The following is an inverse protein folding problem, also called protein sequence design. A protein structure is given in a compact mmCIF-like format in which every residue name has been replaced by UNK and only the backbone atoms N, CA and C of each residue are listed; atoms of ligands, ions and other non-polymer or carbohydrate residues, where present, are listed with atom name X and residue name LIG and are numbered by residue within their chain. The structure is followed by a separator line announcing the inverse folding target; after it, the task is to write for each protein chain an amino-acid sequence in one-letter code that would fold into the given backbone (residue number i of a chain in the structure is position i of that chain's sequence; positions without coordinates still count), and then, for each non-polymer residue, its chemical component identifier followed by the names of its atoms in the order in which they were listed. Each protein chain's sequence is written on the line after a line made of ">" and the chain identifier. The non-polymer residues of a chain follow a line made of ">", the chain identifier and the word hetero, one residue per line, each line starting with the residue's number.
data_IF_699847450784
#
_entry.id   IF_699847450784
#
_cell.length_a   1.000
_cell.length_b   1.000
_cell.length_c   1.000
_cell.angle_alpha   90.00
_cell.angle_beta   90.00
_cell.angle_gamma   90.00
#
_symmetry.space_group_name_H-M   'P 1'
#
loop_
_entity.id
_entity.type
_entity.pdbx_description
1 polymer ?
#
# COMPACT_ATOMS: atom_id res chain seq x y z
N UNK A 1 -7.11 41.47 -0.27
CA UNK A 1 -8.13 40.75 -0.40
C UNK A 1 -7.93 40.51 -2.27
N UNK A 2 -7.24 39.73 -2.62
CA UNK A 2 -6.98 39.94 -4.03
C UNK A 2 -6.38 38.37 -4.85
N UNK A 3 -6.58 37.54 -3.57
CA UNK A 3 -5.64 35.76 -4.01
C UNK A 3 -6.68 35.52 -4.19
N UNK A 4 -7.50 35.39 -4.94
CA UNK A 4 -9.03 34.29 -4.63
C UNK A 4 -9.96 34.00 -5.92
N UNK A 5 -9.28 34.67 -7.09
CA UNK A 5 -9.97 34.83 -8.47
C UNK A 5 -8.98 33.95 -9.03
N UNK A 6 -7.91 33.42 -9.18
CA UNK A 6 -7.12 32.90 -10.54
C UNK A 6 -7.06 31.26 -10.35
N UNK A 7 -8.32 30.51 -9.73
CA UNK A 7 -8.32 29.29 -9.19
C UNK A 7 -9.29 28.56 -9.74
N UNK A 8 -10.12 29.25 -9.75
CA UNK A 8 -11.57 28.85 -10.66
C UNK A 8 -11.41 28.67 -12.60
N UNK A 9 -10.43 28.77 -13.03
CA UNK A 9 -10.64 28.85 -14.45
C UNK A 9 -9.76 27.39 -15.34
N UNK A 10 -9.27 26.68 -14.33
CA UNK A 10 -8.63 25.59 -14.81
C UNK A 10 -9.39 24.16 -14.60
N UNK A 11 -10.53 24.45 -14.42
CA UNK A 11 -11.58 23.06 -14.04
C UNK A 11 -12.19 22.60 -15.12
N UNK A 12 -12.23 23.48 -15.95
CA UNK A 12 -13.46 23.47 -17.16
C UNK A 12 -12.90 23.15 -18.65
N UNK A 13 -12.01 22.85 -18.79
CA UNK A 13 -11.52 22.52 -19.68
C UNK A 13 -10.60 20.76 -19.65
N UNK A 14 -11.34 19.67 -19.54
CA UNK A 14 -10.72 18.48 -20.15
C UNK A 14 -12.02 17.27 -20.32
N UNK A 15 -13.00 17.83 -20.32
CA UNK A 15 -14.66 16.61 -20.72
C UNK A 15 -15.06 16.98 -22.13
N UNK A 16 -14.37 16.27 -23.50
CA UNK A 16 -15.37 15.86 -24.52
C UNK A 16 -13.82 15.14 -25.40
N UNK A 17 -14.14 13.74 -24.98
CA UNK A 17 -14.04 13.01 -25.93
C UNK A 17 -14.32 11.74 -25.18
N UNK A 18 -15.76 11.24 -25.41
CA UNK A 18 -16.50 9.92 -25.64
C UNK A 18 -16.66 9.82 -26.59
N UNK A 19 -16.61 8.48 -27.88
CA UNK A 19 -17.17 8.38 -28.62
C UNK A 19 -17.77 7.48 -28.48
N UNK A 20 -19.39 7.15 -29.24
CA UNK A 20 -20.23 6.54 -29.12
C UNK A 20 -19.99 5.33 -29.14
N UNK A 21 -20.22 4.30 -28.25
CA UNK A 21 -20.36 2.85 -29.53
C UNK A 21 -21.29 2.73 -28.93
N UNK A 22 -22.25 1.35 -29.79
CA UNK A 22 -23.59 1.39 -30.04
C UNK A 22 -24.55 0.63 -28.69
N UNK A 23 -25.44 0.86 -28.87
CA UNK A 23 -26.14 0.18 -27.73
C UNK A 23 -26.59 -1.08 -28.27
N UNK A 24 -26.52 -2.11 -27.26
CA UNK A 24 -27.34 -3.59 -27.03
C UNK A 24 -27.46 -3.69 -25.56
N UNK A 25 -28.69 -3.50 -25.11
CA UNK A 25 -28.96 -3.89 -24.05
C UNK A 25 -28.71 -5.48 -23.34
N UNK A 26 -28.07 -5.15 -22.62
CA UNK A 26 -27.78 -6.58 -21.46
C UNK A 26 -28.54 -6.97 -20.49
N UNK A 27 -29.05 -7.46 -20.80
CA UNK A 27 -30.32 -8.15 -19.54
C UNK A 27 -29.65 -9.24 -19.10
N UNK A 28 -30.31 -8.49 -17.37
CA UNK A 28 -29.78 -9.54 -16.02
C UNK A 28 -30.49 -10.77 -16.13
N UNK A 29 -29.34 -11.81 -15.69
CA UNK A 29 -30.26 -12.94 -15.40
C UNK A 29 -29.30 -13.42 -14.10
N UNK A 30 -30.23 -13.51 -13.49
CA UNK A 30 -30.02 -14.14 -11.76
C UNK A 30 -30.20 -15.62 -12.15
N UNK A 31 -29.19 -16.00 -11.73
CA UNK A 31 -28.55 -17.77 -11.75
C UNK A 31 -27.69 -18.78 -11.35
N UNK A 32 -27.77 -18.91 -10.04
CA UNK A 32 -26.96 -19.92 -9.67
C UNK A 32 -25.42 -20.92 -10.07
N UNK A 33 -24.51 -21.48 -9.74
CA UNK A 33 -23.68 -22.29 -9.34
C UNK A 33 -23.14 -22.82 -10.67
N UNK A 34 -21.71 -22.98 -10.69
CA UNK A 34 -21.22 -24.00 -11.32
C UNK A 34 -20.86 -24.30 -12.70
N UNK A 35 -19.19 -24.15 -12.62
CA UNK A 35 -18.47 -24.32 -13.99
C UNK A 35 -18.35 -23.65 -14.85
N UNK A 36 -17.50 -23.97 -15.25
CA UNK A 36 -16.37 -24.49 -16.95
C UNK A 36 -16.17 -22.60 -17.46
N UNK A 37 -14.93 -22.41 -17.66
CA UNK A 37 -14.49 -21.28 -18.84
C UNK A 37 -14.17 -21.54 -20.04
N UNK A 38 -15.01 -21.39 -20.96
CA UNK A 38 -15.41 -21.59 -22.18
C UNK A 38 -14.58 -21.02 -22.76
N UNK A 39 -13.65 -21.06 -23.67
CA UNK A 39 -13.10 -20.05 -25.10
C UNK A 39 -13.74 -19.96 -26.15
N UNK A 40 -14.38 -18.70 -26.45
CA UNK A 40 -14.30 -18.56 -27.71
C UNK A 40 -13.73 -19.14 -28.90
N UNK A 41 -14.33 -20.29 -29.88
CA UNK A 41 -14.26 -21.03 -30.75
C UNK A 41 -14.51 -19.71 -32.30
N UNK A 42 -13.26 -19.50 -32.73
CA UNK A 42 -13.03 -18.60 -33.70
C UNK A 42 -13.81 -19.70 -35.02
N UNK A 43 -14.55 -19.58 -35.51
CA UNK A 43 -15.37 -20.44 -36.74
C UNK A 43 -14.91 -19.78 -38.04
N UNK A 44 -13.41 -20.02 -38.38
CA UNK A 44 -13.25 -19.73 -39.85
C UNK A 44 -13.58 -20.54 -40.62
N UNK A 45 -14.65 -19.96 -41.26
CA UNK A 45 -15.11 -20.67 -42.86
C UNK A 45 -14.21 -21.53 -43.46
N UNK A 46 -14.34 -22.58 -44.10
CA UNK A 46 -13.95 -23.80 -45.03
C UNK A 46 -14.39 -23.13 -46.31
N UNK A 47 -13.67 -22.55 -47.38
CA UNK A 47 -13.89 -22.24 -48.92
C UNK A 47 -13.39 -22.97 -49.48
N UNK A 48 -14.19 -23.91 -49.98
CA UNK A 48 -13.77 -25.21 -51.34
C UNK A 48 -13.82 -24.23 -52.12
N UNK A 49 -12.83 -25.13 -53.23
CA UNK A 49 -12.79 -24.00 -54.88
C UNK A 49 -12.06 -25.62 -55.37
N UNK A 50 -12.90 -26.02 -55.89
CA UNK A 50 -13.05 -26.49 -57.06
C UNK A 50 -11.73 -26.80 -58.37
N UNK A 51 -11.14 -28.41 -58.02
CA UNK A 51 -10.12 -29.02 -59.24
C UNK A 51 -10.38 -28.67 -60.44
N UNK A 52 -9.84 -28.18 -61.32
CA UNK A 52 -10.04 -28.60 -63.16
C UNK A 52 -8.96 -29.86 -63.68
N UNK A 53 -9.95 -30.50 -64.24
CA UNK A 53 -9.24 -31.40 -65.02
C UNK A 53 -8.62 -30.61 -66.10
N UNK A 54 -7.58 -31.86 -66.69
CA UNK A 54 -7.06 -32.00 -67.83
C UNK A 54 -6.03 -31.23 -68.45
N UNK A 55 -5.11 -31.44 -68.42
CA UNK A 55 -3.68 -30.42 -69.22
C UNK A 55 -3.17 -31.77 -69.47
N UNK A 56 -2.36 -32.32 -71.12
CA UNK A 56 -1.82 -33.48 -71.22
C UNK A 56 -0.22 -33.10 -70.78
N UNK A 57 0.55 -34.17 -70.54
CA UNK A 57 1.68 -34.01 -70.45
C UNK A 57 2.55 -34.07 -71.76
N UNK A 58 3.14 -32.65 -71.31
CA UNK A 58 4.30 -32.28 -72.40
C UNK A 58 5.45 -32.66 -72.26
N UNK A 59 6.04 -33.69 -72.70
CA UNK A 59 7.23 -34.69 -72.29
C UNK A 59 8.12 -33.88 -72.22
N UNK A 60 8.85 -32.81 -71.41
CA UNK A 60 9.91 -32.38 -71.31
C UNK A 60 11.32 -33.15 -71.47
N UNK A 61 12.08 -33.02 -72.85
CA UNK A 61 13.30 -34.12 -72.74
C UNK A 61 14.22 -33.11 -72.05
N UNK A 62 14.26 -33.59 -70.48
CA UNK A 62 15.28 -33.62 -69.39
C UNK A 62 16.45 -33.67 -70.11
N UNK A 63 17.32 -32.72 -70.25
CA UNK A 63 18.99 -32.77 -71.22
C UNK A 63 19.66 -33.56 -70.25
N UNK A 64 20.12 -34.42 -70.63
CA UNK A 64 21.22 -35.29 -69.82
C UNK A 64 22.06 -34.31 -69.14
N UNK A 65 22.51 -34.43 -67.48
CA UNK A 65 23.78 -33.90 -66.83
C UNK A 65 24.62 -34.67 -67.55
N UNK A 66 25.58 -34.15 -68.10
CA UNK A 66 27.24 -34.96 -68.11
C UNK A 66 27.38 -34.54 -66.44
N UNK A 67 28.58 -35.25 -66.74
CA UNK A 67 29.04 -36.27 -65.17
C UNK A 67 29.60 -35.15 -64.81
N UNK A 68 29.58 -34.06 -64.82
CA UNK A 68 30.19 -32.82 -64.00
C UNK A 68 29.23 -31.65 -63.74
N UNK A 69 28.10 -31.59 -64.14
CA UNK A 69 26.91 -31.77 -63.21
C UNK A 69 25.93 -31.81 -62.06
N UNK A 70 26.22 -33.50 -61.58
CA UNK A 70 26.01 -34.24 -61.03
C UNK A 70 26.57 -33.49 -59.47
N UNK A 71 28.25 -33.32 -59.81
CA UNK A 71 28.48 -33.15 -58.53
C UNK A 71 28.51 -31.29 -58.09
N UNK A 72 28.10 -30.94 -59.30
CA UNK A 72 28.11 -28.97 -58.81
C UNK A 72 26.44 -29.31 -57.99
N UNK A 73 25.46 -29.73 -58.62
CA UNK A 73 24.11 -30.39 -57.98
C UNK A 73 24.41 -30.65 -56.09
N UNK A 74 24.76 -31.60 -56.15
CA UNK A 74 25.08 -32.18 -54.66
C UNK A 74 26.29 -31.29 -53.83
N UNK A 75 26.71 -30.11 -54.72
CA UNK A 75 27.41 -29.07 -53.55
C UNK A 75 26.46 -28.37 -53.38
N UNK A 76 25.39 -27.73 -54.38
CA UNK A 76 24.12 -26.53 -54.00
C UNK A 76 23.55 -27.28 -52.92
N UNK A 77 23.19 -28.45 -53.07
CA UNK A 77 22.26 -29.39 -52.43
C UNK A 77 22.76 -28.73 -50.43
N UNK A 78 23.79 -29.37 -51.13
CA UNK A 78 24.62 -29.18 -49.45
C UNK A 78 24.99 -28.10 -48.46
N UNK A 79 25.16 -26.70 -49.45
CA UNK A 79 25.59 -25.63 -49.18
C UNK A 79 23.87 -25.06 -49.04
N UNK A 80 22.72 -25.31 -49.52
CA UNK A 80 22.09 -24.68 -49.11
C UNK A 80 21.10 -25.80 -47.72
N UNK A 81 21.65 -27.03 -47.44
CA UNK A 81 21.43 -27.58 -46.62
C UNK A 81 22.00 -27.04 -45.55
N UNK A 82 23.17 -26.70 -45.29
CA UNK A 82 23.80 -25.84 -44.19
C UNK A 82 23.72 -24.63 -44.05
N UNK A 83 22.82 -23.94 -44.97
CA UNK A 83 22.39 -22.29 -44.98
C UNK A 83 20.96 -22.42 -43.88
N UNK A 84 20.35 -23.65 -44.70
CA UNK A 84 18.21 -23.63 -43.41
C UNK A 84 19.02 -23.97 -41.94
N UNK A 85 20.13 -25.15 -42.19
CA UNK A 85 20.59 -25.45 -40.54
C UNK A 85 21.00 -24.29 -39.86
N UNK A 86 21.66 -23.46 -40.10
CA UNK A 86 21.73 -21.98 -39.54
C UNK A 86 20.98 -21.08 -39.37
N UNK A 87 19.71 -21.00 -40.28
CA UNK A 87 18.94 -20.02 -40.30
C UNK A 87 18.07 -20.55 -39.32
N UNK A 88 17.81 -22.04 -38.89
CA UNK A 88 16.91 -22.81 -38.20
C UNK A 88 17.53 -22.41 -36.94
N UNK A 89 18.90 -22.87 -36.66
CA UNK A 89 19.31 -22.55 -35.21
C UNK A 89 19.32 -20.74 -34.47
N UNK A 90 19.15 -20.04 -35.77
CA UNK A 90 19.29 -18.56 -35.48
C UNK A 90 18.05 -18.85 -34.93
N UNK A 91 16.75 -18.94 -35.81
CA UNK A 91 15.90 -18.73 -34.98
C UNK A 91 14.86 -19.27 -33.65
N UNK A 92 15.56 -20.55 -33.18
CA UNK A 92 15.63 -21.42 -32.43
C UNK A 92 15.92 -20.74 -31.18
N UNK A 93 17.39 -20.38 -31.36
CA UNK A 93 17.99 -19.74 -30.55
C UNK A 93 17.34 -17.85 -29.31
N UNK A 94 16.54 -17.29 -30.37
CA UNK A 94 15.99 -16.53 -30.77
C UNK A 94 14.62 -16.52 -29.89
N UNK A 95 13.89 -17.92 -30.67
CA UNK A 95 12.86 -17.96 -29.81
C UNK A 95 12.84 -18.42 -28.39
N UNK A 96 13.98 -18.65 -27.69
CA UNK A 96 14.47 -19.16 -26.36
C UNK A 96 14.73 -17.82 -25.57
N UNK A 97 15.41 -16.80 -26.61
CA UNK A 97 15.55 -15.36 -25.99
C UNK A 97 14.14 -15.03 -25.32
N UNK A 98 13.51 -14.48 -26.25
CA UNK A 98 12.01 -14.28 -26.23
C UNK A 98 11.03 -14.67 -24.93
N UNK A 99 11.28 -16.01 -25.16
CA UNK A 99 10.39 -16.92 -23.93
C UNK A 99 11.11 -16.07 -22.92
N UNK A 100 12.52 -16.38 -22.43
CA UNK A 100 13.15 -15.71 -21.37
C UNK A 100 12.57 -14.13 -21.08
N UNK A 101 12.69 -13.70 -22.01
CA UNK A 101 12.31 -12.19 -21.72
C UNK A 101 10.80 -12.16 -21.46
N UNK A 102 9.92 -12.50 -21.74
CA UNK A 102 8.64 -12.47 -21.00
C UNK A 102 8.40 -13.30 -20.20
N UNK A 103 9.35 -14.32 -19.92
CA UNK A 103 8.78 -14.81 -18.32
C UNK A 103 9.30 -13.38 -16.92
N UNK A 104 10.63 -12.88 -17.63
CA UNK A 104 11.11 -11.78 -16.59
C UNK A 104 10.84 -10.53 -16.52
N UNK A 105 9.77 -10.55 -17.69
CA UNK A 105 9.08 -9.12 -17.56
C UNK A 105 7.24 -9.79 -16.88
N UNK A 106 6.97 -11.00 -17.11
CA UNK A 106 6.00 -11.26 -16.00
C UNK A 106 6.16 -11.49 -14.71
N UNK A 107 7.58 -11.71 -14.37
CA UNK A 107 7.75 -11.69 -12.69
C UNK A 107 8.10 -10.40 -12.04
N UNK A 108 8.35 -9.57 -13.07
CA UNK A 108 8.59 -7.94 -12.85
C UNK A 108 6.91 -7.55 -12.37
N UNK A 109 6.16 -7.57 -13.81
CA UNK A 109 4.79 -7.02 -13.17
C UNK A 109 3.91 -7.96 -12.05
N UNK A 110 4.24 -9.18 -11.97
CA UNK A 110 3.76 -9.50 -10.79
C UNK A 110 4.39 -9.16 -9.50
N UNK A 111 5.48 -9.16 -9.50
CA UNK A 111 6.11 -8.77 -8.44
C UNK A 111 5.73 -7.32 -7.57
N UNK A 112 5.47 -5.98 -8.72
CA UNK A 112 5.53 -4.74 -8.69
C UNK A 112 3.79 -4.62 -8.39
N UNK A 113 2.95 -5.44 -8.82
CA UNK A 113 1.31 -5.33 -8.33
C UNK A 113 1.59 -6.59 -6.86
N UNK A 114 2.61 -7.56 -6.46
CA UNK A 114 2.47 -8.15 -4.62
C UNK A 114 3.24 -6.63 -3.95
N UNK A 115 3.84 -6.43 -4.12
CA UNK A 115 4.70 -5.11 -3.67
C UNK A 115 3.28 -4.05 -3.06
N UNK A 116 2.73 -3.76 -4.24
CA UNK A 116 0.94 -2.64 -4.24
C UNK A 116 0.93 -3.43 -2.89
N UNK A 117 -0.25 -4.55 -2.94
CA UNK A 117 -0.41 -5.00 -2.20
C UNK A 117 -0.30 -4.96 -0.88
N UNK A 118 1.08 -5.46 -0.74
CA UNK A 118 1.87 -5.58 0.35
C UNK A 118 2.25 -4.24 1.05
N UNK A 119 1.99 -3.11 0.35
CA UNK A 119 2.27 -1.71 0.67
C UNK A 119 0.79 -1.40 1.39
N UNK A 120 -0.10 -2.01 0.74
CA UNK A 120 -1.33 -1.24 1.15
C UNK A 120 -1.68 -2.24 2.28
N UNK A 121 -1.52 -3.35 2.32
CA UNK A 121 -2.00 -4.08 3.75
C UNK A 121 -1.16 -4.17 4.90
N UNK A 122 0.38 -3.53 4.64
CA UNK A 122 1.19 -3.12 5.47
C UNK A 122 0.26 -1.86 6.27
N UNK A 123 0.09 -0.71 5.34
CA UNK A 123 -0.74 0.51 6.13
C UNK A 123 -1.43 0.24 7.04
N UNK A 124 -2.66 -0.45 6.52
CA UNK A 124 -3.92 -1.21 7.37
C UNK A 124 -3.63 -1.65 8.66
N UNK A 125 -2.19 -2.45 8.86
CA UNK A 125 -2.33 -3.54 9.94
C UNK A 125 -0.72 -2.74 10.46
N UNK A 126 -0.06 -1.68 9.96
CA UNK A 126 0.88 -0.97 11.00
C UNK A 126 0.76 -1.44 12.39
N UNK A 127 -0.24 -0.70 12.95
CA UNK A 127 -0.41 -0.77 14.83
C UNK A 127 0.10 -1.80 15.21
N UNK A 128 -0.81 -3.00 14.46
CA UNK A 128 -0.32 -4.53 15.05
C UNK A 128 1.03 -5.12 14.69
N UNK A 129 1.77 -4.88 13.05
CA UNK A 129 2.80 -5.36 12.76
C UNK A 129 3.94 -4.56 13.54
N UNK A 130 4.17 -3.46 13.62
CA UNK A 130 5.04 -2.57 13.93
C UNK A 130 5.18 -2.73 15.84
N UNK A 131 3.92 -3.74 16.61
CA UNK A 131 3.99 -4.01 18.49
C UNK A 131 5.29 -4.30 18.48
N UNK A 132 5.72 -3.82 19.73
CA UNK A 132 6.99 -4.80 20.33
C UNK A 132 7.78 -3.84 20.42
N UNK A 133 7.98 -2.52 19.87
CA UNK A 133 9.76 -2.19 19.67
C UNK A 133 10.65 -2.42 19.37
N UNK A 134 11.57 -1.75 19.46
CA UNK A 134 12.94 -2.15 18.80
C UNK A 134 13.93 -3.71 18.55
N UNK A 135 14.11 -4.18 17.42
CA UNK A 135 14.74 -5.59 16.99
C UNK A 135 13.80 -6.67 18.04
N UNK A 136 12.06 -6.36 18.12
CA UNK A 136 11.31 -7.03 18.02
C UNK A 136 10.96 -7.70 17.09
N UNK A 137 11.08 -9.44 16.61
CA UNK A 137 10.54 -10.09 15.79
C UNK A 137 8.94 -10.31 15.37
N UNK A 138 8.95 -10.36 14.03
CA UNK A 138 6.85 -9.84 12.79
C UNK A 138 6.40 -11.23 14.34
N UNK A 139 4.92 -10.28 14.32
CA UNK A 139 3.79 -10.85 15.67
C UNK A 139 3.38 -12.21 14.64
N UNK A 140 3.46 -12.39 12.99
CA UNK A 140 3.20 -12.89 12.11
C UNK A 140 4.22 -13.40 10.81
N UNK A 141 3.92 -14.81 10.74
CA UNK A 141 4.62 -15.48 9.58
C UNK A 141 4.68 -14.93 8.34
N UNK A 142 5.79 -14.78 7.80
CA UNK A 142 5.99 -14.48 6.38
C UNK A 142 4.81 -14.93 5.44
N UNK A 143 4.54 -16.12 5.73
CA UNK A 143 3.47 -16.97 4.81
C UNK A 143 2.07 -16.06 5.35
N UNK A 144 1.64 -16.06 6.52
CA UNK A 144 0.75 -15.35 6.95
C UNK A 144 0.28 -13.97 6.09
N UNK A 145 1.58 -13.35 6.63
CA UNK A 145 1.46 -11.81 5.66
C UNK A 145 1.27 -11.52 3.94
N UNK A 146 1.35 -12.68 3.27
CA UNK A 146 1.61 -13.24 2.02
C UNK A 146 -0.32 -13.18 2.00
N UNK A 147 -0.59 -14.16 2.47
CA UNK A 147 -1.67 -14.57 3.09
C UNK A 147 -3.15 -13.46 2.72
N UNK A 148 -2.51 -12.78 4.11
CA UNK A 148 -3.70 -11.67 4.34
C UNK A 148 -3.57 -10.51 3.00
N UNK A 149 -2.46 -9.87 3.25
CA UNK A 149 -2.24 -9.31 1.35
C UNK A 149 -2.65 -9.58 0.50
N UNK A 150 -3.52 -10.54 0.11
CA UNK A 150 -3.80 -11.23 -0.59
C UNK A 150 -2.70 -11.75 -1.96
N UNK A 151 -1.48 -11.90 -1.64
CA UNK A 151 -0.84 -12.38 -2.43
C UNK A 151 -0.45 -13.69 -2.35
N UNK A 152 -0.61 -14.14 -3.51
CA UNK A 152 -0.64 -15.57 -4.32
C UNK A 152 1.07 -15.60 -4.14
N UNK A 153 1.45 -16.69 -3.87
CA UNK A 153 3.11 -16.52 -4.28
C UNK A 153 3.63 -17.34 -5.76
N UNK A 154 4.10 -17.24 -6.59
CA UNK A 154 3.75 -17.81 -7.85
C UNK A 154 5.58 -18.01 -7.56
N UNK A 155 6.47 -19.14 -8.17
CA UNK A 155 7.82 -19.32 -8.84
C UNK A 155 7.96 -18.79 -7.15
N UNK A 156 7.50 -19.85 -6.53
CA UNK A 156 8.68 -20.14 -5.09
C UNK A 156 8.97 -19.02 -4.65
N UNK A 157 8.14 -17.89 -5.05
CA UNK A 157 8.26 -16.31 -4.38
C UNK A 157 8.29 -16.63 -2.64
N UNK A 158 9.17 -15.92 -1.79
CA UNK A 158 9.34 -15.90 -0.98
C UNK A 158 9.20 -14.77 0.01
N UNK A 159 8.62 -14.05 1.42
CA UNK A 159 8.44 -13.05 1.78
C UNK A 159 9.48 -12.94 2.73
N UNK A 160 10.06 -12.15 2.89
CA UNK A 160 11.04 -11.78 4.41
C UNK A 160 10.88 -10.80 4.90
N UNK A 161 10.54 -10.83 6.19
CA UNK A 161 10.55 -9.63 6.85
C UNK A 161 11.45 -9.18 8.03
N UNK A 162 12.07 -7.91 8.16
CA UNK A 162 13.22 -7.59 9.05
C UNK A 162 12.40 -7.50 10.82
N UNK A 163 12.94 -7.84 11.54
CA UNK A 163 13.05 -7.36 12.72
C UNK A 163 12.29 -5.77 12.66
N UNK A 164 11.85 -5.23 14.11
CA UNK A 164 11.70 -3.54 13.80
C UNK A 164 12.75 -2.95 14.17
N UNK A 165 12.77 -1.83 13.44
CA UNK A 165 13.93 -0.88 13.87
C UNK A 165 13.38 0.29 14.06
N UNK A 166 13.91 0.74 15.08
CA UNK A 166 12.94 1.95 15.40
C UNK A 166 14.61 3.66 15.30
N UNK A 167 13.91 4.72 15.46
CA UNK A 167 14.30 6.02 15.23
C UNK A 167 14.22 6.71 15.41
N UNK A 168 14.87 7.87 16.06
CA UNK A 168 14.42 8.97 17.23
C UNK A 168 13.52 9.59 16.78
N UNK A 169 12.40 9.99 17.18
CA UNK A 169 11.01 11.29 16.84
C UNK A 169 11.46 12.55 17.78
N UNK A 170 11.01 13.27 17.29
CA UNK A 170 10.26 14.49 18.12
C UNK A 170 9.79 14.50 19.24
N UNK A 171 9.15 13.49 19.46
CA UNK A 171 8.63 12.67 20.75
C UNK A 171 8.90 11.16 20.95
N UNK A 172 9.05 10.55 21.70
CA UNK A 172 9.04 8.86 21.44
C UNK A 172 10.56 8.60 20.49
N UNK A 173 9.89 7.06 19.76
CA UNK A 173 10.52 6.70 18.75
C UNK A 173 9.65 6.30 17.73
N UNK A 174 10.24 6.26 16.89
CA UNK A 174 9.46 5.81 14.61
C UNK A 174 9.74 4.57 14.81
N UNK A 175 9.13 3.09 15.33
CA UNK A 175 9.38 1.90 14.65
C UNK A 175 8.78 1.37 13.72
N UNK A 176 9.33 0.30 12.77
CA UNK A 176 9.11 0.10 11.42
C UNK A 176 9.89 -1.08 11.31
N UNK A 177 8.97 -2.04 10.32
CA UNK A 177 9.81 -3.04 9.54
C UNK A 177 9.58 -2.67 8.10
N UNK A 178 10.76 -3.86 7.34
CA UNK A 178 11.65 -3.97 5.69
C UNK A 178 10.56 -5.41 5.73
N UNK A 179 9.31 -4.91 4.58
CA UNK A 179 9.33 -6.44 4.08
C UNK A 179 9.81 -6.72 2.36
N UNK A 180 10.62 -7.88 2.72
CA UNK A 180 11.15 -8.21 1.03
C UNK A 180 10.44 -9.26 0.21
N UNK A 181 9.95 -9.05 -0.82
CA UNK A 181 9.37 -10.43 -1.74
C UNK A 181 9.98 -10.81 -2.61
N UNK A 182 10.54 -11.54 -2.71
CA UNK A 182 11.53 -12.19 -3.87
C UNK A 182 11.54 -13.57 -4.08
N UNK A 183 11.49 -13.72 -5.84
CA UNK A 183 11.92 -14.76 -6.54
C UNK A 183 13.31 -15.43 -6.73
N UNK A 184 13.31 -16.11 -5.97
CA UNK A 184 14.63 -17.18 -6.30
C UNK A 184 14.90 -17.26 -7.85
N UNK A 185 16.61 -17.17 -8.30
CA UNK A 185 16.88 -17.64 -9.28
C UNK A 185 16.93 -18.73 -9.37
N UNK A 186 16.86 -19.18 -10.74
CA UNK A 186 17.01 -20.84 -10.74
C UNK A 186 18.78 -21.62 -10.32
N UNK A 187 19.94 -20.83 -10.74
CA UNK A 187 20.80 -20.71 -10.23
C UNK A 187 21.43 -20.13 -9.34
N UNK A 188 22.01 -20.60 -8.27
CA UNK A 188 23.01 -20.11 -6.80
C UNK A 188 22.31 -20.06 -5.79
N UNK A 189 22.64 -19.61 -5.26
CA UNK A 189 22.13 -19.58 -3.00
C UNK A 189 20.92 -18.96 -3.60
N UNK A 190 19.88 -19.28 -2.66
CA UNK A 190 18.22 -18.74 -2.03
C UNK A 190 18.42 -17.29 -1.22
N UNK A 191 17.92 -16.73 -1.82
CA UNK A 191 17.85 -14.98 -1.06
C UNK A 191 17.66 -15.77 0.50
N UNK A 192 18.36 -14.76 1.42
CA UNK A 192 18.02 -15.13 2.66
C UNK A 192 18.68 -13.94 3.52
N UNK A 193 17.54 -13.95 4.89
CA UNK A 193 18.19 -12.94 5.92
C UNK A 193 19.05 -13.18 6.91
N UNK A 194 19.81 -12.56 6.94
CA UNK A 194 21.44 -12.46 7.60
C UNK A 194 21.48 -11.43 8.33
N UNK A 195 21.08 -11.13 9.84
CA UNK A 195 21.01 -10.44 10.89
C UNK A 195 20.02 -9.29 10.47
N UNK A 196 18.66 -9.52 9.99
CA UNK A 196 17.77 -8.28 9.41
C UNK A 196 18.52 -7.67 8.16
N UNK A 197 19.32 -7.87 7.80
CA UNK A 197 19.59 -7.26 6.21
C UNK A 197 18.95 -8.31 5.20
N UNK A 198 18.36 -8.34 4.36
CA UNK A 198 17.87 -8.61 2.88
C UNK A 198 18.88 -9.24 1.96
N UNK A 199 19.31 -9.94 1.93
CA UNK A 199 20.45 -10.71 0.85
C UNK A 199 19.92 -11.67 -0.35
N UNK A 200 19.59 -11.08 -1.59
CA UNK A 200 18.99 -11.49 -2.77
C UNK A 200 19.71 -12.43 -3.24
N UNK A 201 20.92 -12.15 -3.04
CA UNK A 201 21.16 -13.83 -3.43
C UNK A 201 21.35 -14.20 -5.39
N UNK A 202 21.14 -13.27 -5.85
CA UNK A 202 20.78 -13.29 -7.43
C UNK A 202 19.12 -13.16 -7.27
N UNK A 203 18.57 -13.37 -6.40
CA UNK A 203 16.92 -13.30 -6.60
C UNK A 203 16.04 -11.69 -7.29
N UNK A 204 15.27 -11.91 -7.80
CA UNK A 204 14.43 -10.72 -8.43
C UNK A 204 13.37 -10.66 -7.06
N UNK A 205 13.61 -9.56 -6.49
CA UNK A 205 12.88 -9.03 -5.39
C UNK A 205 12.40 -7.70 -5.73
N UNK A 206 11.23 -6.86 -4.74
CA UNK A 206 10.86 -5.91 -4.26
C UNK A 206 10.64 -5.63 -3.38
N UNK A 207 10.85 -4.21 -2.59
CA UNK A 207 10.97 -3.91 -0.83
C UNK A 207 9.72 -2.98 -1.03
N UNK A 208 9.53 -3.24 0.52
CA UNK A 208 8.37 -2.53 1.21
C UNK A 208 8.46 -1.99 2.38
N UNK A 209 9.04 -0.53 2.42
CA UNK A 209 9.70 0.12 3.68
C UNK A 209 8.73 0.42 4.70
N UNK A 210 8.42 0.40 5.86
CA UNK A 210 7.64 1.20 6.10
C UNK A 210 7.13 2.25 6.99
N UNK A 211 8.88 2.22 6.64
CA UNK A 211 9.65 3.88 7.30
C UNK A 211 8.50 5.12 6.72
N UNK A 212 8.18 4.95 5.67
CA UNK A 212 7.28 6.16 4.93
C UNK A 212 5.99 6.21 5.28
N UNK A 213 5.68 4.95 5.77
CA UNK A 213 4.35 4.49 6.48
C UNK A 213 4.02 4.90 7.34
N UNK A 214 4.82 4.47 8.80
CA UNK A 214 4.48 4.99 10.03
C UNK A 214 4.96 6.72 9.96
N UNK A 215 5.90 7.16 8.90
CA UNK A 215 6.26 8.54 9.21
C UNK A 215 4.85 9.21 8.92
N UNK A 216 4.04 8.75 8.04
CA UNK A 216 2.99 9.71 7.46
C UNK A 216 1.64 9.43 8.65
N UNK A 217 1.56 8.48 9.79
CA UNK A 217 0.64 8.03 10.62
C UNK A 217 1.08 8.73 11.88
N UNK A 218 2.70 8.35 11.99
CA UNK A 218 3.14 9.14 13.17
C UNK A 218 2.99 10.81 12.81
N UNK A 219 3.09 11.49 12.06
CA UNK A 219 2.40 12.78 12.00
C UNK A 219 1.01 12.91 11.53
N UNK A 220 -0.07 12.48 11.47
CA UNK A 220 -1.37 12.61 11.76
C UNK A 220 -1.64 12.23 12.98
N UNK A 221 -0.91 11.12 13.62
CA UNK A 221 -1.12 11.89 15.45
C UNK A 221 -0.92 12.46 15.83
N UNK A 222 0.21 13.37 15.44
CA UNK A 222 1.16 14.61 16.21
C UNK A 222 -0.11 15.77 15.51
N UNK A 223 -0.56 16.05 14.45
CA UNK A 223 -1.67 16.26 14.19
C UNK A 223 -2.55 16.27 14.40
N UNK A 224 -3.15 14.85 15.03
CA UNK A 224 -4.55 15.02 16.00
C UNK A 224 -4.47 15.48 16.98
N UNK A 225 -3.45 15.47 17.97
CA UNK A 225 -3.40 15.37 19.30
C UNK A 225 -3.15 16.93 19.22
N UNK A 226 -2.46 17.73 18.54
CA UNK A 226 -2.74 19.14 18.11
C UNK A 226 -4.19 19.68 18.06
N UNK A 227 -4.52 18.96 17.04
CA UNK A 227 -6.29 19.61 16.72
C UNK A 227 -7.36 19.60 18.41
N UNK A 228 -6.84 18.55 18.38
CA UNK A 228 -7.83 17.54 20.03
C UNK A 228 -7.36 19.15 20.80
N UNK A 229 -5.85 19.45 21.23
CA UNK A 229 -5.70 20.82 21.81
C UNK A 229 -6.49 22.31 21.25
N UNK A 230 -6.30 22.18 20.09
CA UNK A 230 -7.36 23.24 19.43
C UNK A 230 -8.50 23.45 19.99
N UNK A 231 -9.67 22.04 19.94
CA UNK A 231 -10.76 22.14 20.15
C UNK A 231 -10.93 22.72 21.80
N UNK A 232 -9.96 21.89 22.61
CA UNK A 232 -10.23 22.95 23.87
C UNK A 232 -9.91 24.00 24.34
N UNK A 233 -8.45 24.48 23.62
CA UNK A 233 -8.78 26.23 23.64
C UNK A 233 -10.19 26.82 22.74
N UNK A 234 -10.41 26.66 21.82
CA UNK A 234 -11.60 26.88 21.28
C UNK A 234 -13.28 26.96 22.12
N UNK A 235 -13.05 26.06 22.59
CA UNK A 235 -14.05 25.76 24.01
C UNK A 235 -13.86 26.79 24.67
N UNK A 236 -13.14 26.56 25.60
CA UNK A 236 -12.51 27.36 26.34
C UNK A 236 -13.12 29.15 26.09
N UNK A 237 -12.14 29.39 25.02
CA UNK A 237 -13.00 30.86 24.51
C UNK A 237 -14.27 31.22 24.34
N UNK A 238 -14.66 30.22 23.46
CA UNK A 238 -16.18 30.43 23.73
C UNK A 238 -16.92 30.30 24.84
N UNK A 239 -16.87 29.60 25.41
CA UNK A 239 -17.03 29.46 27.30
C UNK A 239 -17.56 30.93 27.41
N UNK A 240 -15.73 31.44 27.54
CA UNK A 240 -14.99 33.03 28.28
C UNK A 240 -16.56 33.83 27.51
N UNK A 241 -16.17 33.68 26.05
CA UNK A 241 -16.91 34.33 25.09
C UNK A 241 -18.73 34.89 25.59
N UNK A 242 -19.40 33.52 25.85
CA UNK A 242 -20.40 33.41 26.24
C UNK A 242 -21.19 33.92 27.76
N UNK A 243 -20.48 33.95 28.63
CA UNK A 243 -20.69 35.31 29.83
C UNK A 243 -20.46 34.07 31.32
N UNK A 244 -19.54 32.67 30.64
CA UNK A 244 -18.85 32.34 31.85
C UNK A 244 -18.08 33.10 32.62
N UNK A 245 -18.40 33.11 34.07
CA UNK A 245 -17.26 34.13 35.20
C UNK A 245 -16.23 34.57 34.57
N UNK A 246 -15.75 35.65 34.07
CA UNK A 246 -14.21 35.59 34.28
C UNK A 246 -13.39 35.77 35.56
N UNK A 247 -13.35 34.52 36.02
CA UNK A 247 -12.84 34.33 36.71
C UNK A 247 -11.18 33.32 36.42
N UNK A 248 -10.12 34.28 36.80
CA UNK A 248 -9.18 33.40 36.87
C UNK A 248 -8.13 32.34 37.32
N UNK A 249 -9.46 31.74 38.51
CA UNK A 249 -9.17 30.99 39.39
C UNK A 249 -10.47 29.90 39.33
N UNK A 250 -10.79 30.35 37.93
CA UNK A 250 -12.35 28.84 37.64
C UNK A 250 -11.19 27.54 36.58
N UNK A 251 -11.05 26.59 37.13
CA UNK A 251 -10.14 25.42 36.08
C UNK A 251 -11.59 24.80 34.87
N UNK A 252 -11.97 25.21 33.89
CA UNK A 252 -12.68 25.21 32.86
C UNK A 252 -12.35 23.58 32.12
N UNK A 253 -10.89 23.26 32.69
CA UNK A 253 -10.55 21.75 32.66
C UNK A 253 -10.93 20.91 33.28
N UNK A 254 -11.61 20.99 33.97
CA UNK A 254 -12.37 20.04 34.98
C UNK A 254 -13.68 20.18 35.26
N UNK A 255 -14.67 19.43 36.15
CA UNK A 255 -15.75 19.99 36.97
C UNK A 255 -15.89 20.43 38.15
N UNK A 256 -16.95 20.71 38.51
CA UNK A 256 -16.82 21.28 40.04
C UNK A 256 -16.81 19.90 40.90
N UNK A 257 -15.71 20.22 41.72
CA UNK A 257 -15.61 19.08 43.22
C UNK A 257 -14.32 18.16 42.72
N UNK A 258 -13.77 18.70 41.14
CA UNK A 258 -12.34 18.01 40.65
C UNK A 258 -11.35 18.43 41.80
N UNK A 259 -10.47 17.64 42.38
CA UNK A 259 -9.68 17.53 42.91
C UNK A 259 -9.41 19.20 44.23
N UNK A 260 -9.47 20.41 44.00
CA UNK A 260 -9.05 21.21 44.60
C UNK A 260 -10.47 22.03 44.56
N UNK A 261 -11.40 21.80 43.67
CA UNK A 261 -13.05 22.58 44.12
C UNK A 261 -13.16 23.50 43.23
N UNK A 262 -12.09 23.59 42.23
CA UNK A 262 -12.07 24.97 41.39
C UNK A 262 -12.36 24.63 39.88
N UNK A 263 -12.93 23.60 40.10
CA UNK A 263 -13.62 23.16 38.43
C UNK A 263 -14.79 23.71 38.15
N UNK A 264 -15.25 24.23 36.52
CA UNK A 264 -16.50 24.76 36.19
C UNK A 264 -16.48 23.92 34.95
N UNK A 265 -15.67 23.15 34.23
CA UNK A 265 -15.71 22.75 32.95
C UNK A 265 -16.60 21.91 32.95
N UNK A 266 -17.58 21.60 31.64
CA UNK A 266 -18.19 20.65 31.34
C UNK A 266 -17.19 19.24 31.04
N UNK A 267 -16.39 19.08 31.67
CA UNK A 267 -15.83 17.47 31.29
C UNK A 267 -15.42 16.44 32.80
N UNK A 268 -15.09 15.56 32.86
CA UNK A 268 -15.19 14.68 33.84
C UNK A 268 -13.85 14.14 34.35
N UNK A 269 -13.28 14.47 35.71
CA UNK A 269 -12.57 14.76 36.26
C UNK A 269 -11.53 13.15 36.05
N UNK A 270 -10.11 13.65 35.80
CA UNK A 270 -9.29 12.05 35.52
C UNK A 270 -9.28 11.53 36.73
N UNK A 271 -8.93 12.34 38.22
CA UNK A 271 -8.71 11.64 39.37
C UNK A 271 -6.94 10.81 39.27
N UNK A 272 -6.34 11.79 38.76
CA UNK A 272 -4.98 12.06 39.01
C UNK A 272 -4.56 10.55 38.00
N UNK A 273 -5.35 10.16 36.83
CA UNK A 273 -4.64 9.49 36.03
C UNK A 273 -5.38 9.29 34.47
N UNK A 274 -4.99 8.87 33.73
CA UNK A 274 -5.37 8.85 32.06
C UNK A 274 -6.71 8.38 31.69
N UNK A 275 -7.63 9.22 31.24
CA UNK A 275 -8.94 8.82 30.61
C UNK A 275 -9.10 8.62 29.69
N UNK A 276 -10.24 8.42 28.73
CA UNK A 276 -9.98 8.11 27.27
C UNK A 276 -10.81 10.01 26.97
N UNK A 277 -10.65 10.25 25.71
CA UNK A 277 -11.19 11.39 25.73
C UNK A 277 -12.46 11.52 25.11
N UNK A 278 -13.31 10.29 24.95
CA UNK A 278 -14.74 10.04 24.79
C UNK A 278 -15.19 10.08 26.59
N UNK A 279 -14.81 9.50 27.81
CA UNK A 279 -15.31 9.79 28.56
C UNK A 279 -14.92 11.07 29.17
N UNK A 280 -13.82 11.47 29.21
CA UNK A 280 -13.45 13.01 29.32
C UNK A 280 -14.46 13.96 29.03
N UNK A 281 -14.63 13.84 27.39
CA UNK A 281 -15.68 15.13 27.11
C UNK A 281 -17.09 14.80 26.63
N UNK A 282 -17.62 13.40 27.65
CA UNK A 282 -18.95 13.32 27.66
C UNK A 282 -19.34 14.17 28.40
N UNK A 283 -20.76 14.61 27.55
CA UNK A 283 -21.90 15.91 28.40
C UNK A 283 -21.14 17.06 27.67
N UNK A 284 -20.14 17.00 27.07
CA UNK A 284 -19.08 18.34 26.59
C UNK A 284 -20.03 18.17 24.98
N UNK A 285 -19.79 19.82 24.45
CA UNK A 285 -19.53 19.95 22.91
C UNK A 285 -19.02 19.25 21.76
N UNK A 286 -18.04 18.39 22.92
CA UNK A 286 -17.18 18.22 22.23
C UNK A 286 -17.22 16.40 21.87
N UNK A 287 -17.97 16.01 22.74
CA UNK A 287 -18.07 14.60 22.18
C UNK A 287 -18.89 14.30 21.53
N UNK A 288 -18.13 13.12 20.82
CA UNK A 288 -18.65 12.21 19.52
C UNK A 288 -16.91 13.03 18.46
N UNK A 289 -16.18 13.80 18.72
CA UNK A 289 -15.08 14.14 18.13
C UNK A 289 -14.16 13.14 17.59
N UNK A 290 -12.91 12.81 17.13
CA UNK A 290 -12.53 12.07 16.33
C UNK A 290 -11.29 11.41 17.82
N UNK A 291 -11.49 10.22 18.21
CA UNK A 291 -10.84 9.87 19.77
C UNK A 291 -9.62 9.39 19.58
N UNK A 292 -9.64 8.43 18.43
CA UNK A 292 -8.75 7.34 17.93
C UNK A 292 -7.66 8.09 17.10
N UNK A 293 -6.42 7.70 17.30
CA UNK A 293 -5.15 7.75 16.55
C UNK A 293 -4.93 7.37 15.22
N UNK A 294 -4.00 7.78 13.81
CA UNK A 294 -3.99 6.69 12.89
C UNK A 294 -3.88 5.29 12.91
N UNK A 295 -3.32 4.54 14.28
CA UNK A 295 -3.21 3.33 14.47
C UNK A 295 -4.44 2.74 15.42
N UNK A 296 -5.37 3.31 15.46
CA UNK A 296 -6.64 3.24 15.89
C UNK A 296 -6.44 3.49 17.72
N UNK A 297 -5.36 3.54 18.16
CA UNK A 297 -5.73 3.36 19.79
C UNK A 297 -6.23 4.73 20.61
N UNK A 298 -7.39 4.82 21.64
CA UNK A 298 -7.68 6.47 22.00
C UNK A 298 -6.40 7.10 22.43
N UNK A 299 -7.06 8.47 22.25
CA UNK A 299 -6.43 9.65 22.79
C UNK A 299 -6.79 9.59 24.19
N UNK A 300 -5.95 9.71 25.22
CA UNK A 300 -6.58 9.97 26.66
C UNK A 300 -5.70 11.53 26.96
N UNK A 301 -6.17 11.87 28.09
CA UNK A 301 -6.92 13.03 28.80
C UNK A 301 -6.35 13.00 30.34
N UNK A 302 -5.17 13.89 30.63
CA UNK A 302 -5.38 13.93 32.15
C UNK A 302 -5.34 15.43 32.52
N UNK A 303 -6.36 16.01 33.37
CA UNK A 303 -6.27 17.19 34.15
C UNK A 303 -5.60 17.37 35.14
N UNK A 304 -5.54 16.50 36.03
CA UNK A 304 -5.03 16.48 37.42
C UNK A 304 -3.89 15.74 37.78
N UNK A 305 -3.27 15.31 36.78
CA UNK A 305 -1.79 15.00 37.18
C UNK A 305 -0.48 14.96 35.99
N UNK A 306 0.77 14.63 36.08
CA UNK A 306 1.50 14.30 35.01
C UNK A 306 1.93 15.85 35.00
N UNK A 307 1.87 16.67 33.67
CA UNK A 307 2.13 17.91 33.22
C UNK A 307 1.31 18.77 33.42
N UNK A 308 -0.13 18.41 33.71
CA UNK A 308 -1.34 19.42 33.76
C UNK A 308 -1.21 20.02 35.13
N UNK A 309 -1.65 21.45 35.07
CA UNK A 309 -1.93 22.21 37.14
C UNK A 309 -3.42 21.91 36.86
N UNK A 310 -3.86 21.47 37.58
CA UNK A 310 -5.21 22.45 38.16
C UNK A 310 -5.30 22.71 40.05
N UNK A 311 -3.74 23.01 40.02
CA UNK A 311 -3.54 23.39 41.53
C UNK A 311 -3.63 25.19 41.54
N UNK A 312 -3.26 25.94 40.30
CA UNK A 312 -2.93 27.35 40.03
C UNK A 312 -3.02 27.55 38.46
N UNK A 313 -3.23 28.59 38.39
CA UNK A 313 -3.63 29.37 37.20
C UNK A 313 -2.29 29.08 36.30
N UNK A 314 -1.59 29.00 34.89
CA UNK A 314 -2.82 28.51 34.25
C UNK A 314 -2.88 27.28 34.76
N UNK A 315 -4.34 27.06 34.24
CA UNK A 315 -4.87 25.37 34.62
C UNK A 315 -4.45 24.71 33.19
N UNK A 316 -3.99 23.79 33.40
CA UNK A 316 -3.71 22.98 32.17
C UNK A 316 -4.23 21.50 31.92
N UNK A 317 -4.24 20.93 30.96
CA UNK A 317 -4.83 19.47 30.62
C UNK A 317 -3.23 18.55 29.29
N UNK A 318 -3.12 17.57 29.57
CA UNK A 318 -2.13 16.96 29.27
C UNK A 318 -3.16 15.79 28.20
N UNK A 319 -2.71 15.87 27.28
CA UNK A 319 -3.01 14.91 25.59
C UNK A 319 -2.03 14.16 25.60
N UNK A 320 -2.73 12.36 25.55
CA UNK A 320 -1.38 11.59 25.01
C UNK A 320 -2.17 11.05 24.11
N UNK A 321 -1.22 9.99 23.19
CA UNK A 321 -1.95 9.32 21.92
C UNK A 321 -0.59 8.36 22.23
N UNK A 322 -0.92 7.08 22.42
CA UNK A 322 -0.36 6.14 22.85
C UNK A 322 0.56 5.60 21.40
N UNK A 323 1.34 5.15 21.52
CA UNK A 323 2.35 4.29 20.25
C UNK A 323 2.61 3.14 20.58
N UNK A 324 2.40 2.30 18.61
CA UNK A 324 2.40 1.50 18.97
C UNK A 324 3.67 0.25 19.79
N UNK A 325 4.66 0.65 19.61
CA UNK A 325 5.84 -0.10 19.93
C UNK A 325 6.57 0.93 21.71
N UNK A 326 5.09 1.60 22.18
CA UNK A 326 5.48 2.03 23.39
C UNK A 326 5.68 3.47 23.46
N UNK A 327 5.38 4.10 24.65
CA UNK A 327 5.86 5.72 24.61
C UNK A 327 4.09 6.25 23.93
N UNK A 328 4.48 7.79 24.26
CA UNK A 328 2.63 8.45 23.89
C UNK A 328 3.45 9.27 22.86
N UNK A 329 2.80 10.28 22.19
CA UNK A 329 2.81 11.67 21.52
C UNK A 329 2.38 12.20 22.99
N UNK A 330 2.67 12.88 23.61
CA UNK A 330 1.66 14.13 24.10
C UNK A 330 1.80 15.68 23.96
N UNK A 331 1.06 16.16 24.57
CA UNK A 331 0.75 17.54 24.23
C UNK A 331 0.08 18.10 25.39
N UNK A 332 0.51 19.12 26.39
CA UNK A 332 0.15 20.02 27.36
C UNK A 332 -0.91 21.40 26.41
N UNK A 333 -1.80 21.06 26.85
CA UNK A 333 -3.10 22.41 26.29
C UNK A 333 -3.39 23.21 28.00
N UNK A 334 -2.72 24.42 27.71
CA UNK A 334 -2.64 25.25 28.73
C UNK A 334 -4.44 26.46 28.70
N UNK A 335 -4.75 26.98 29.54
CA UNK A 335 -6.06 27.88 29.39
C UNK A 335 -4.93 28.83 28.68
N UNK A 336 -5.69 29.74 28.02
CA UNK A 336 -5.46 30.87 27.88
C UNK A 336 -5.59 32.26 28.97
N UNK A 337 -4.68 33.10 28.89
CA UNK A 337 -4.84 34.27 29.53
C UNK A 337 -5.04 35.57 29.16
#
# INVERSE_FOLDING_TARGET
>A
MWIKQQLSKRLAAGRRAAGSCGRQPCRWQDGFAGKGFVPCEGAGVLHGFRSPQGGAPLQEVAPQPGAEAGVAAILYVLVLMIFLAAVVSVISARLDDFSHQRLKQTQTIWLDHAQQQLQGWYAQNAAWLDAGGNGSAPPISASGILSAAGVQPLWNAQLFVSDATCQSAAQGSLCYRSLWLAIPSMAGTAPTLQNGVFVPNGARYVSVSGQAIETRLYNAALHQVKRMGTLLESGFAASESSGALHNDDLDWFAPEGCTNGNGDGPFACSNGGWISWADYTQGSGLAGTQNKNPWGYAVEVNNSGGEASDTATPYSVELSSPLPWGGAITSLVAQPF
#
